data_IF_784050607715
#
_entry.id   IF_784050607715
#
_cell.length_a   1.000
_cell.length_b   1.000
_cell.length_c   1.000
_cell.angle_alpha   90.00
_cell.angle_beta   90.00
_cell.angle_gamma   90.00
#
_symmetry.space_group_name_H-M   'P 1'
#
loop_
_entity.id
_entity.type
_entity.pdbx_description
1 polymer ?
#
# COMPACT_ATOMS: atom_id res chain seq x y z
N UNK A 1 -5.52 -43.43 70.04
CA UNK A 1 -6.28 -42.26 68.94
C UNK A 1 -6.48 -41.19 70.50
N UNK A 2 -5.34 -40.74 70.37
CA UNK A 2 -4.58 -38.90 71.28
C UNK A 2 -3.85 -38.59 70.15
N UNK A 3 -4.16 -37.10 69.09
CA UNK A 3 -4.07 -35.96 69.56
C UNK A 3 -2.66 -35.24 69.62
N UNK A 4 -2.60 -33.84 68.96
CA UNK A 4 -1.51 -32.81 69.15
C UNK A 4 -0.27 -33.27 68.47
N UNK A 5 0.06 -32.39 67.19
CA UNK A 5 0.03 -30.52 67.05
C UNK A 5 1.44 -30.25 66.92
N UNK A 6 2.08 -30.08 66.01
CA UNK A 6 2.66 -28.67 66.17
C UNK A 6 4.20 -28.51 64.64
N UNK A 7 3.86 -27.21 64.47
CA UNK A 7 4.92 -26.78 63.47
C UNK A 7 6.31 -27.15 62.49
N UNK A 8 5.82 -26.67 61.06
CA UNK A 8 6.34 -25.36 61.13
C UNK A 8 6.43 -24.90 59.50
N UNK A 9 5.74 -23.48 59.08
CA UNK A 9 6.90 -22.71 58.68
C UNK A 9 7.69 -23.13 57.58
N UNK A 10 7.51 -22.73 56.65
CA UNK A 10 7.40 -21.04 55.63
C UNK A 10 7.77 -21.40 54.27
N UNK A 11 7.12 -20.72 53.37
CA UNK A 11 7.37 -19.70 52.12
C UNK A 11 6.72 -19.52 51.41
N UNK A 12 5.69 -18.81 51.27
CA UNK A 12 4.76 -18.04 49.90
C UNK A 12 5.75 -16.25 50.50
N UNK A 13 6.30 -16.77 49.25
CA UNK A 13 7.27 -15.30 48.90
C UNK A 13 6.57 -15.45 47.17
N UNK A 14 5.63 -14.54 47.36
CA UNK A 14 4.44 -14.14 46.19
C UNK A 14 6.27 -13.12 45.42
N UNK A 15 7.01 -13.39 44.80
CA UNK A 15 7.62 -12.63 43.95
C UNK A 15 6.59 -12.27 42.53
N UNK A 16 5.99 -11.15 42.47
CA UNK A 16 5.44 -10.59 41.28
C UNK A 16 6.86 -10.61 40.63
N UNK A 17 6.52 -11.23 39.38
CA UNK A 17 7.88 -11.20 38.06
C UNK A 17 6.49 -10.76 37.05
N UNK A 18 6.70 -9.93 36.98
CA UNK A 18 6.17 -9.19 35.28
C UNK A 18 6.85 -9.94 34.61
N UNK A 19 6.06 -10.19 33.48
CA UNK A 19 6.34 -11.12 31.95
C UNK A 19 7.48 -10.39 31.81
N UNK A 20 8.76 -10.46 31.73
CA UNK A 20 9.81 -9.76 30.55
C UNK A 20 9.47 -10.49 29.70
N UNK A 21 8.65 -10.69 28.74
CA UNK A 21 8.73 -11.23 27.75
C UNK A 21 9.80 -11.28 26.74
N UNK A 22 10.97 -11.64 26.89
CA UNK A 22 12.20 -11.91 26.05
C UNK A 22 11.73 -12.14 25.22
N UNK A 23 11.59 -10.74 24.00
CA UNK A 23 11.15 -10.89 22.87
C UNK A 23 12.24 -11.87 21.98
N UNK A 24 12.32 -13.26 21.89
CA UNK A 24 13.37 -14.14 21.02
C UNK A 24 12.83 -13.61 19.65
N UNK A 25 13.61 -12.85 19.32
CA UNK A 25 13.12 -12.74 17.93
C UNK A 25 12.60 -13.35 16.49
N UNK A 26 11.66 -14.25 16.69
CA UNK A 26 12.10 -14.34 15.08
C UNK A 26 12.04 -13.89 14.30
N UNK A 27 13.36 -13.71 13.33
CA UNK A 27 13.48 -12.80 12.08
C UNK A 27 11.72 -12.46 11.67
N UNK A 28 11.35 -11.51 11.86
CA UNK A 28 9.84 -11.65 10.93
C UNK A 28 9.99 -12.47 9.55
N UNK A 29 9.11 -13.21 9.67
CA UNK A 29 9.05 -13.73 8.32
C UNK A 29 8.41 -13.55 7.21
N UNK A 30 9.28 -13.34 6.25
CA UNK A 30 9.35 -12.97 4.49
C UNK A 30 8.09 -12.05 3.68
N UNK A 31 6.61 -12.13 5.01
CA UNK A 31 4.96 -11.59 4.40
C UNK A 31 5.17 -10.53 5.44
N UNK A 32 5.77 -9.54 5.54
CA UNK A 32 5.56 -7.98 6.69
C UNK A 32 6.39 -7.27 5.73
N UNK A 33 5.20 -6.10 5.56
CA UNK A 33 5.64 -4.71 5.00
C UNK A 33 6.78 -3.98 5.92
N UNK A 34 8.02 -4.22 5.74
CA UNK A 34 9.12 -3.33 6.26
C UNK A 34 9.26 -2.18 5.72
N UNK A 35 9.14 -1.26 6.41
CA UNK A 35 9.94 0.09 6.12
C UNK A 35 11.59 -0.25 5.55
N UNK A 36 12.47 0.32 5.07
CA UNK A 36 13.54 -0.01 4.91
C UNK A 36 14.60 0.90 5.68
N UNK A 37 14.95 0.49 6.24
CA UNK A 37 16.04 0.95 7.64
C UNK A 37 17.36 1.74 6.98
N UNK A 38 17.91 1.69 5.77
CA UNK A 38 19.00 1.24 5.47
C UNK A 38 19.35 2.66 5.31
N UNK A 39 18.45 3.88 5.75
CA UNK A 39 19.03 5.40 5.65
C UNK A 39 18.35 6.01 7.35
N UNK A 40 18.51 5.49 8.48
CA UNK A 40 17.95 5.98 9.58
C UNK A 40 18.52 7.45 10.01
N UNK A 41 18.35 8.11 9.62
CA UNK A 41 18.83 9.22 10.57
C UNK A 41 18.90 9.05 12.02
N UNK A 42 19.77 10.28 12.99
CA UNK A 42 19.68 9.97 14.42
C UNK A 42 18.27 10.23 15.14
N UNK A 43 17.43 10.91 13.96
CA UNK A 43 16.30 11.36 14.55
C UNK A 43 15.26 10.01 14.73
N UNK A 44 15.49 9.29 13.56
CA UNK A 44 14.64 7.90 13.36
C UNK A 44 14.56 6.79 15.00
N UNK A 45 15.47 7.00 15.26
CA UNK A 45 15.72 6.04 16.32
C UNK A 45 15.32 6.83 17.81
N UNK A 46 14.43 8.25 17.88
CA UNK A 46 13.64 8.66 18.79
C UNK A 46 12.04 8.45 18.58
N UNK A 47 11.54 7.99 17.19
CA UNK A 47 10.43 7.40 16.74
C UNK A 47 10.14 6.36 16.67
N UNK A 48 10.54 5.43 17.52
CA UNK A 48 10.26 3.49 17.43
C UNK A 48 9.05 3.57 17.54
N UNK A 49 8.05 4.16 18.42
CA UNK A 49 6.89 4.20 19.03
C UNK A 49 6.20 3.72 17.46
N UNK A 50 5.98 4.28 16.18
CA UNK A 50 6.01 4.52 15.49
C UNK A 50 6.63 3.07 14.30
N UNK A 51 7.75 2.83 14.52
CA UNK A 51 8.26 2.03 13.78
C UNK A 51 7.93 0.35 14.47
N UNK A 52 6.82 0.45 15.72
CA UNK A 52 6.65 -0.82 16.05
C UNK A 52 5.20 -1.07 16.37
N UNK A 53 4.67 -1.92 14.88
CA UNK A 53 3.29 -2.16 15.00
C UNK A 53 2.85 -2.41 13.63
N UNK A 54 2.18 -3.85 13.68
CA UNK A 54 2.14 -4.46 12.56
C UNK A 54 0.39 -4.91 12.76
N UNK A 55 -0.25 -4.92 12.00
CA UNK A 55 -1.74 -5.97 11.59
C UNK A 55 -1.95 -6.77 10.85
N UNK A 56 -2.69 -8.27 10.84
CA UNK A 56 -2.67 -8.99 9.98
C UNK A 56 -4.11 -8.68 9.29
N UNK A 57 -3.94 -8.51 7.89
CA UNK A 57 -4.60 -8.25 7.14
C UNK A 57 -4.83 -8.95 5.69
N UNK A 58 -5.43 -9.39 5.01
CA UNK A 58 -5.49 -10.60 3.80
C UNK A 58 -4.19 -11.83 3.78
N UNK A 59 -4.06 -12.15 5.22
CA UNK A 59 -2.99 -13.00 5.73
C UNK A 59 -1.38 -12.82 5.80
N UNK A 60 -1.68 -11.80 5.59
CA UNK A 60 -0.15 -10.70 5.86
C UNK A 60 0.13 -9.56 6.71
N UNK A 61 1.32 -9.19 7.35
CA UNK A 61 1.15 -8.49 8.18
C UNK A 61 1.82 -6.84 7.63
N UNK A 62 0.69 -6.34 7.54
CA UNK A 62 0.79 -4.49 7.49
C UNK A 62 0.90 -3.94 8.81
N UNK A 63 1.50 -2.93 8.29
CA UNK A 63 2.78 -1.92 9.37
C UNK A 63 1.25 -1.08 9.68
N UNK A 64 1.34 -0.67 10.77
CA UNK A 64 0.43 0.62 11.30
C UNK A 64 0.51 1.53 10.88
N UNK A 65 1.66 1.99 10.03
CA UNK A 65 1.73 3.37 9.28
C UNK A 65 0.75 3.21 8.38
N UNK A 66 0.31 2.44 7.64
CA UNK A 66 -0.38 1.90 6.86
C UNK A 66 -1.46 1.87 6.44
N UNK A 67 -2.78 2.78 5.53
CA UNK A 67 -3.98 2.02 6.13
C UNK A 67 -4.08 1.58 4.49
N UNK A 68 -5.54 0.43 4.62
CA UNK A 68 -5.63 0.14 3.00
C UNK A 68 -7.01 0.70 2.86
N UNK A 69 -6.79 1.17 1.62
CA UNK A 69 -7.58 2.20 1.22
C UNK A 69 -8.82 1.41 0.25
N UNK A 70 -8.00 0.57 -0.79
CA UNK A 70 -8.88 0.07 -1.65
C UNK A 70 -8.34 -1.47 -1.44
N UNK A 71 -9.11 -2.40 -2.35
CA UNK A 71 -8.69 -4.40 -2.44
C UNK A 71 -9.47 -4.81 -3.15
N UNK A 72 -8.60 -5.07 -4.00
CA UNK A 72 -9.17 -6.12 -5.24
C UNK A 72 -8.84 -7.76 -5.23
N UNK A 73 -9.85 -8.33 -5.01
CA UNK A 73 -9.64 -9.94 -5.34
C UNK A 73 -9.42 -10.62 -6.60
N UNK A 74 -8.61 -11.28 -6.84
CA UNK A 74 -8.39 -12.00 -8.42
C UNK A 74 -7.73 -13.35 -8.33
N UNK A 75 -7.47 -14.07 -9.09
CA UNK A 75 -6.44 -14.89 -9.12
C UNK A 75 -5.44 -14.23 -10.04
N UNK A 76 -3.99 -13.87 -9.31
CA UNK A 76 -2.77 -13.38 -9.75
C UNK A 76 -1.85 -14.36 -10.89
N UNK A 77 -2.16 -16.00 -10.51
CA UNK A 77 -1.20 -16.91 -11.09
C UNK A 77 -1.73 -17.58 -11.71
N UNK A 78 -3.16 -18.05 -12.34
CA UNK A 78 -3.50 -19.21 -12.56
C UNK A 78 -3.79 -20.34 -12.14
N UNK A 79 -3.99 -20.45 -10.65
CA UNK A 79 -4.06 -21.19 -9.93
C UNK A 79 -5.37 -21.71 -9.04
N UNK A 80 -6.71 -20.68 -9.37
CA UNK A 80 -7.83 -20.54 -9.12
C UNK A 80 -7.73 -20.04 -7.85
N UNK A 81 -6.75 -19.82 -7.01
CA UNK A 81 -6.69 -19.25 -5.59
C UNK A 81 -7.17 -17.85 -5.51
N UNK A 82 -7.97 -17.27 -4.78
CA UNK A 82 -7.97 -15.65 -4.77
C UNK A 82 -7.05 -14.78 -3.79
N UNK A 83 -6.14 -14.92 -5.20
CA UNK A 83 -5.09 -13.48 -4.11
C UNK A 83 -5.98 -11.94 -4.01
N UNK A 84 -5.06 -11.48 -3.62
CA UNK A 84 -5.14 -10.23 -3.41
C UNK A 84 -4.78 -8.86 -4.10
N UNK A 85 -5.05 -8.06 -4.61
CA UNK A 85 -4.28 -6.86 -4.72
C UNK A 85 -4.71 -5.60 -3.68
N UNK A 86 -3.66 -5.28 -2.88
CA UNK A 86 -3.62 -3.72 -1.89
C UNK A 86 -3.41 -2.74 -2.25
N UNK A 87 -4.20 -1.51 -2.25
CA UNK A 87 -3.82 -0.02 -2.40
C UNK A 87 -3.72 0.57 -1.17
N UNK A 88 -2.34 0.72 -0.11
CA UNK A 88 -2.16 0.73 0.57
C UNK A 88 -1.78 2.79 0.74
N UNK A 89 -2.02 3.46 1.73
CA UNK A 89 -1.68 5.09 2.03
C UNK A 89 -1.28 4.86 3.42
N UNK A 90 -0.13 5.93 3.45
CA UNK A 90 -0.12 6.72 4.60
C UNK A 90 -0.75 7.26 5.48
N UNK A 91 -0.75 6.56 6.45
CA UNK A 91 -1.85 7.03 7.68
C UNK A 91 -1.51 8.68 8.31
N UNK A 92 -0.42 9.54 7.78
CA UNK A 92 0.15 10.68 8.79
C UNK A 92 -0.06 11.41 7.48
N UNK A 93 -1.25 12.11 7.64
CA UNK A 93 -1.37 13.56 7.20
C UNK A 93 -1.37 14.56 8.14
N UNK A 94 -1.58 14.35 9.50
CA UNK A 94 -1.73 15.03 10.92
C UNK A 94 -1.04 15.01 11.77
N UNK A 95 0.21 16.26 11.94
CA UNK A 95 1.01 16.29 12.73
C UNK A 95 1.20 17.29 14.07
N UNK A 96 0.20 17.18 14.32
CA UNK A 96 -0.37 18.31 15.50
C UNK A 96 0.47 18.25 16.58
N UNK A 97 1.13 17.09 16.96
CA UNK A 97 1.92 17.16 18.12
C UNK A 97 3.59 16.01 17.95
N UNK A 98 3.85 16.10 16.99
CA UNK A 98 5.26 15.40 16.74
C UNK A 98 6.57 16.09 16.14
N UNK A 99 7.40 16.39 17.11
CA UNK A 99 8.88 16.87 17.19
C UNK A 99 10.17 15.36 16.46
N UNK A 100 8.70 15.15 15.75
CA UNK A 100 9.76 13.64 14.94
C UNK A 100 9.75 14.11 13.49
N UNK A 101 11.31 14.76 13.75
CA UNK A 101 11.28 15.17 12.07
C UNK A 101 11.62 13.67 11.01
N UNK A 102 10.63 13.00 11.05
CA UNK A 102 10.51 12.28 9.75
C UNK A 102 11.01 12.59 8.57
N UNK A 103 12.21 12.96 8.64
CA UNK A 103 13.06 12.80 7.06
C UNK A 103 13.33 11.78 6.38
N UNK A 104 11.90 10.77 6.51
CA UNK A 104 12.11 9.56 5.26
C UNK A 104 11.51 10.44 4.33
N UNK A 105 12.42 10.23 3.06
CA UNK A 105 12.53 10.96 1.77
C UNK A 105 11.43 12.15 1.82
N UNK A 106 11.03 12.95 2.35
CA UNK A 106 10.64 14.39 2.24
C UNK A 106 8.92 14.05 1.75
N UNK A 107 8.36 12.95 1.24
CA UNK A 107 7.08 12.62 0.84
C UNK A 107 6.81 10.77 0.71
N UNK A 108 5.96 10.37 2.22
CA UNK A 108 5.43 8.81 2.02
C UNK A 108 4.06 8.61 1.16
N UNK A 109 4.65 7.55 0.13
CA UNK A 109 3.72 7.23 -1.31
C UNK A 109 3.22 6.62 -1.03
N UNK A 110 2.39 5.90 -1.31
CA UNK A 110 1.34 4.93 -2.18
C UNK A 110 1.63 3.85 -2.42
N UNK A 111 1.37 2.50 -1.79
CA UNK A 111 1.66 1.65 -2.58
C UNK A 111 0.64 0.24 -2.96
N UNK A 112 0.72 -0.36 -4.09
CA UNK A 112 0.30 -1.47 -4.50
C UNK A 112 0.65 -2.51 -4.20
N UNK A 113 0.46 -3.61 -3.45
CA UNK A 113 0.60 -4.44 -2.75
C UNK A 113 -0.16 -5.42 -3.48
N UNK A 114 1.10 -6.65 -3.82
CA UNK A 114 0.39 -7.81 -4.23
C UNK A 114 0.58 -9.05 -3.50
N UNK A 115 -0.79 -9.27 -2.77
CA UNK A 115 -0.54 -10.61 -2.10
C UNK A 115 -1.22 -12.24 -2.87
N UNK A 116 -0.47 -13.45 -2.80
CA UNK A 116 -0.50 -14.49 -3.57
C UNK A 116 -0.68 -15.64 -2.11
N UNK A 117 -2.04 -16.54 -2.46
CA UNK A 117 -1.98 -17.50 -1.39
C UNK A 117 -1.97 -18.67 -2.10
N UNK A 118 -1.45 -20.01 -1.16
CA UNK A 118 -0.91 -20.47 -1.41
C UNK A 118 -1.61 -21.77 -0.55
N UNK A 119 -2.02 -22.90 -1.43
CA UNK A 119 -2.79 -23.84 -0.14
C UNK A 119 -2.57 -24.27 1.15
N UNK A 120 -0.89 -24.53 1.02
CA UNK A 120 -0.15 -24.89 2.24
C UNK A 120 0.33 -23.97 3.41
N UNK A 121 1.06 -22.69 2.67
CA UNK A 121 1.69 -21.64 2.82
C UNK A 121 0.81 -20.74 3.55
N UNK A 122 -0.41 -20.71 3.35
CA UNK A 122 -1.06 -19.35 3.57
C UNK A 122 -0.65 -18.10 2.85
N UNK A 123 -1.34 -16.87 2.99
CA UNK A 123 -0.87 -15.71 1.99
C UNK A 123 0.67 -15.25 2.23
N UNK A 124 1.12 -14.79 1.15
CA UNK A 124 2.58 -13.94 1.29
C UNK A 124 2.23 -12.73 0.15
N UNK A 125 3.54 -12.05 0.65
CA UNK A 125 3.99 -10.64 0.07
C UNK A 125 4.40 -11.28 -1.41
N UNK A 126 3.89 -11.34 -2.62
CA UNK A 126 4.58 -10.96 -4.01
C UNK A 126 5.50 -10.16 -4.25
N UNK A 127 5.23 -9.18 -3.94
CA UNK A 127 5.43 -7.85 -5.27
C UNK A 127 4.75 -6.48 -3.99
N UNK A 128 5.69 -5.37 -4.09
CA UNK A 128 5.17 -4.17 -3.60
C UNK A 128 5.75 -3.16 -4.55
N UNK A 129 4.57 -2.31 -5.42
CA UNK A 129 4.99 -1.57 -5.87
C UNK A 129 4.72 0.02 -5.84
N UNK A 130 6.11 0.75 -5.99
CA UNK A 130 5.86 2.22 -4.89
C UNK A 130 5.66 3.04 -6.08
N UNK A 131 5.56 3.09 -7.76
CA UNK A 131 5.58 4.02 -8.52
C UNK A 131 4.21 3.59 -9.40
N UNK A 132 3.31 3.14 -9.02
CA UNK A 132 1.98 2.58 -10.21
C UNK A 132 0.98 3.43 -9.87
N UNK A 133 1.09 4.03 -8.11
CA UNK A 133 -0.19 4.93 -8.04
C UNK A 133 0.74 6.29 -7.97
N UNK A 134 -0.05 7.13 -8.35
CA UNK A 134 0.43 9.00 -7.95
C UNK A 134 0.16 8.92 -6.33
N UNK A 135 1.32 9.52 -5.82
CA UNK A 135 1.01 10.20 -4.80
C UNK A 135 1.02 12.00 -4.96
N UNK A 136 0.13 11.99 -5.21
CA UNK A 136 -0.69 13.70 -5.38
C UNK A 136 -1.89 13.05 -4.80
N UNK A 137 -1.68 13.99 -3.49
CA UNK A 137 -2.73 14.42 -2.35
C UNK A 137 -3.41 15.43 -2.60
N UNK A 138 -5.28 15.62 -2.10
CA UNK A 138 -5.56 17.02 -2.76
C UNK A 138 -6.54 17.04 -3.65
N UNK A 139 -7.32 18.39 -3.91
CA UNK A 139 -8.16 18.59 -4.48
C UNK A 139 -8.37 18.46 -6.26
N UNK A 140 -7.15 18.41 -6.64
CA UNK A 140 -6.65 18.09 -8.31
C UNK A 140 -6.43 16.74 -8.32
N UNK A 141 -5.84 16.22 -7.85
CA UNK A 141 -5.38 14.61 -8.30
C UNK A 141 -5.54 13.66 -7.31
N UNK A 142 -6.71 12.53 -7.36
CA UNK A 142 -7.69 11.47 -6.87
C UNK A 142 -7.29 10.44 -6.93
N UNK A 143 -6.19 9.30 -6.74
CA UNK A 143 -6.89 8.07 -6.63
C UNK A 143 -8.17 7.67 -6.41
N UNK A 144 -8.70 7.13 -7.90
CA UNK A 144 -10.31 6.94 -8.07
C UNK A 144 -10.73 4.83 -7.32
N UNK A 145 -9.66 4.33 -8.07
CA UNK A 145 -9.75 2.99 -7.59
C UNK A 145 -8.88 1.77 -8.31
N UNK A 146 -9.05 0.58 -7.73
CA UNK A 146 -8.79 -0.22 -8.47
C UNK A 146 -10.00 -1.48 -9.19
N UNK A 147 -9.94 -1.54 -9.99
CA UNK A 147 -11.00 -2.38 -11.05
C UNK A 147 -10.62 -3.57 -11.45
N UNK A 148 -11.64 -4.22 -11.48
CA UNK A 148 -11.18 -5.52 -12.38
C UNK A 148 -11.65 -5.45 -13.74
N UNK A 149 -10.98 -6.03 -14.65
CA UNK A 149 -11.30 -6.07 -16.20
C UNK A 149 -11.23 -7.36 -16.64
N UNK A 150 -11.36 -8.00 -17.49
CA UNK A 150 -11.26 -8.99 -18.75
C UNK A 150 -10.15 -9.77 -18.64
N UNK A 151 -8.96 -8.79 -18.31
CA UNK A 151 -7.67 -9.14 -18.61
C UNK A 151 -7.00 -9.64 -17.07
N UNK A 152 -7.80 -9.16 -16.18
CA UNK A 152 -6.72 -8.81 -14.99
C UNK A 152 -7.13 -7.33 -14.48
N UNK A 153 -6.66 -6.35 -13.74
CA UNK A 153 -7.51 -5.03 -12.96
C UNK A 153 -7.09 -3.96 -14.34
N UNK A 154 -7.47 -2.75 -13.60
CA UNK A 154 -7.08 -1.42 -14.18
C UNK A 154 -6.63 -0.61 -12.54
N UNK A 155 -5.55 0.62 -12.35
CA UNK A 155 -6.23 1.73 -11.56
C UNK A 155 -5.95 2.64 -12.21
N UNK A 156 -7.14 3.88 -11.60
CA UNK A 156 -7.84 4.79 -12.19
C UNK A 156 -7.22 6.10 -11.58
N UNK A 157 -6.97 7.16 -11.73
CA UNK A 157 -7.16 8.35 -11.30
C UNK A 157 -7.92 9.21 -11.84
N UNK A 158 -8.13 10.51 -11.00
CA UNK A 158 -9.57 11.35 -11.63
C UNK A 158 -9.22 12.76 -11.52
N UNK A 159 -9.42 13.68 -11.44
CA UNK A 159 -9.63 15.28 -11.27
C UNK A 159 -10.29 15.77 -12.09
N UNK A 160 -11.06 17.09 -11.35
CA UNK A 160 -11.62 18.10 -11.73
C UNK A 160 -12.51 18.04 -11.88
N UNK A 161 -13.48 19.38 -12.82
CA UNK A 161 -15.16 19.62 -12.39
C UNK A 161 -15.66 20.07 -14.17
N UNK A 162 -15.46 21.32 -14.45
CA UNK A 162 -16.00 21.54 -15.38
C UNK A 162 -14.48 21.11 -16.85
N UNK A 163 -13.36 21.61 -16.23
CA UNK A 163 -12.22 20.85 -16.62
C UNK A 163 -11.66 19.45 -15.97
N UNK A 164 -12.08 18.36 -16.32
CA UNK A 164 -11.24 17.01 -16.11
C UNK A 164 -10.94 16.36 -16.86
N UNK A 165 -10.18 15.16 -16.15
CA UNK A 165 -9.32 14.63 -16.74
C UNK A 165 -9.57 12.87 -15.98
N UNK A 166 -8.98 12.07 -16.87
CA UNK A 166 -9.19 10.67 -16.49
C UNK A 166 -7.38 9.42 -16.80
N UNK A 167 -6.95 9.23 -16.00
CA UNK A 167 -6.07 8.83 -15.85
C UNK A 167 -5.98 7.33 -15.72
N UNK A 168 -5.89 6.40 -17.15
CA UNK A 168 -6.15 4.92 -16.48
C UNK A 168 -4.90 3.49 -16.97
N UNK A 169 -4.47 2.49 -16.07
CA UNK A 169 -3.68 1.69 -16.31
C UNK A 169 -4.20 0.62 -16.30
N UNK A 170 -4.12 -0.32 -17.23
CA UNK A 170 -4.84 -1.45 -17.13
C UNK A 170 -3.40 -2.57 -17.27
N UNK A 171 -3.56 -3.93 -16.60
CA UNK A 171 -2.56 -4.80 -16.06
C UNK A 171 -3.59 -6.08 -16.35
N UNK A 172 -2.34 -6.94 -16.77
CA UNK A 172 -2.90 -8.69 -17.18
C UNK A 172 -2.68 -9.07 -16.35
N UNK A 173 -2.99 -10.15 -15.50
CA UNK A 173 -2.82 -11.14 -15.00
C UNK A 173 -2.44 -12.48 -15.61
N UNK A 174 -1.74 -13.47 -15.64
CA UNK A 174 -1.45 -14.66 -15.51
C UNK A 174 -0.21 -15.32 -15.22
N UNK A 175 -0.02 -16.78 -15.14
CA UNK A 175 1.18 -17.83 -14.32
C UNK A 175 2.05 -16.82 -14.15
N UNK A 176 2.15 -16.52 -12.83
CA UNK A 176 3.12 -15.69 -12.08
C UNK A 176 3.62 -14.37 -12.80
N UNK A 177 3.06 -14.08 -13.57
CA UNK A 177 3.20 -11.93 -13.76
C UNK A 177 2.30 -11.45 -13.87
N UNK A 178 2.36 -9.99 -13.54
CA UNK A 178 1.45 -8.72 -13.91
C UNK A 178 2.47 -7.85 -15.16
N UNK A 179 1.44 -7.98 -16.46
CA UNK A 179 2.39 -6.75 -16.65
C UNK A 179 0.81 -5.73 -17.22
N UNK A 180 1.91 -4.31 -17.24
CA UNK A 180 0.84 -3.21 -18.15
C UNK A 180 0.67 -3.87 -19.05
N UNK A 181 -0.41 -3.24 -19.95
CA UNK A 181 -1.40 -3.64 -21.44
C UNK A 181 -1.47 -2.29 -21.71
N UNK A 182 -2.30 -1.45 -20.80
CA UNK A 182 -2.72 -0.44 -21.59
C UNK A 182 -2.66 1.25 -20.53
N UNK A 183 -2.46 2.27 -21.17
CA UNK A 183 -2.39 3.17 -20.49
C UNK A 183 -3.55 4.35 -21.15
N UNK A 184 -4.71 4.66 -20.38
CA UNK A 184 -5.65 5.13 -21.43
C UNK A 184 -5.14 7.09 -20.75
N UNK A 185 -5.54 8.38 -21.38
CA UNK A 185 -5.38 9.71 -20.96
C UNK A 185 -6.90 9.98 -21.45
N UNK A 186 -7.82 10.67 -20.57
CA UNK A 186 -9.21 11.11 -21.13
C UNK A 186 -9.07 12.61 -20.84
N UNK A 187 -9.61 13.60 -21.21
CA UNK A 187 -9.14 14.79 -20.77
C UNK A 187 -11.20 15.29 -21.52
N UNK A 188 -11.66 16.49 -21.01
CA UNK A 188 -13.16 16.47 -20.67
C UNK A 188 -13.30 18.15 -20.46
N UNK A 189 -13.88 18.92 -21.07
CA UNK A 189 -14.23 20.38 -21.10
C UNK A 189 -16.00 20.12 -21.10
N UNK A 190 -16.66 20.70 -20.71
CA UNK A 190 -17.85 20.49 -20.38
C UNK A 190 -18.71 19.03 -20.83
N UNK A 191 -19.49 19.32 -21.82
CA UNK A 191 -19.59 18.06 -22.86
C UNK A 191 -18.89 17.25 -23.80
N UNK A 192 -17.11 18.15 -23.54
CA UNK A 192 -16.47 17.59 -25.01
C UNK A 192 -15.48 17.24 -24.21
N UNK A 193 -15.07 16.01 -24.75
CA UNK A 193 -14.26 15.52 -24.39
C UNK A 193 -13.05 14.45 -25.79
N UNK A 194 -11.76 14.44 -25.15
CA UNK A 194 -10.38 13.93 -25.82
C UNK A 194 -9.78 12.90 -25.10
N UNK A 195 -8.95 11.74 -25.93
CA UNK A 195 -8.63 10.66 -25.47
C UNK A 195 -7.53 9.69 -25.83
N UNK A 196 -5.99 9.89 -25.38
CA UNK A 196 -5.27 9.27 -25.99
C UNK A 196 -4.76 7.66 -25.01
N UNK A 197 -4.95 6.93 -26.40
CA UNK A 197 -4.43 5.69 -26.11
C UNK A 197 -3.11 4.79 -25.92
N UNK A 198 -2.27 4.58 -25.45
CA UNK A 198 -1.08 3.80 -25.31
C UNK A 198 -1.13 2.40 -25.16
N UNK A 199 -0.62 1.51 -26.00
CA UNK A 199 -1.06 -0.36 -25.65
C UNK A 199 0.62 -1.01 -25.62
N UNK A 200 0.84 -1.86 -24.56
CA UNK A 200 2.24 -2.20 -24.67
C UNK A 200 1.96 -3.72 -24.15
N UNK A 201 2.64 -4.02 -25.07
CA UNK A 201 3.18 -5.97 -25.45
C UNK A 201 3.83 -6.47 -23.96
N UNK A 202 3.10 -6.42 -22.93
CA UNK A 202 4.25 -6.97 -21.39
C UNK A 202 4.41 -6.41 -20.80
N UNK A 203 4.66 -4.94 -20.57
CA UNK A 203 5.66 -4.40 -19.82
C UNK A 203 5.49 -4.84 -18.61
N UNK A 204 7.17 -5.40 -17.65
CA UNK A 204 6.61 -5.50 -16.30
C UNK A 204 6.74 -4.12 -15.51
N UNK A 205 5.37 -4.41 -14.14
CA UNK A 205 5.30 -3.32 -13.45
C UNK A 205 6.36 -2.46 -12.95
N UNK A 206 7.47 -3.47 -12.48
CA UNK A 206 8.70 -2.31 -12.03
C UNK A 206 9.29 -1.05 -13.13
N UNK A 207 8.71 -1.27 -14.40
CA UNK A 207 9.43 -0.16 -15.38
C UNK A 207 8.19 0.86 -15.67
N UNK A 208 6.87 0.19 -14.75
CA UNK A 208 5.92 1.87 -14.81
C UNK A 208 6.28 2.59 -13.88
N UNK A 209 6.45 3.81 -14.24
CA UNK A 209 6.63 4.99 -13.49
C UNK A 209 5.22 6.00 -13.97
N UNK A 210 4.47 6.27 -12.56
CA UNK A 210 3.68 7.51 -12.65
C UNK A 210 4.39 8.16 -11.96
N UNK A 211 4.70 9.39 -12.88
CA UNK A 211 5.10 10.73 -12.54
C UNK A 211 4.31 11.47 -11.46
N UNK A 212 4.55 11.63 -10.21
CA UNK A 212 4.16 12.15 -9.12
C UNK A 212 3.14 13.42 -9.56
N UNK A 213 3.73 13.99 -10.58
CA UNK A 213 3.06 14.96 -11.88
C UNK A 213 2.23 14.08 -12.68
N UNK A 214 0.59 13.98 -13.04
CA UNK A 214 0.35 14.35 -13.37
C UNK A 214 0.35 15.80 -14.26
N UNK A 215 1.24 16.18 -14.36
CA UNK A 215 2.19 17.25 -14.39
C UNK A 215 1.59 18.20 -15.70
N UNK A 216 0.85 18.85 -15.35
CA UNK A 216 -0.32 19.99 -15.60
C UNK A 216 -1.29 18.84 -15.72
N UNK A 217 -2.10 18.36 -15.09
CA UNK A 217 -3.33 17.88 -15.37
C UNK A 217 -3.42 16.97 -16.77
N UNK A 218 -2.64 15.72 -16.95
CA UNK A 218 -2.53 14.99 -17.37
C UNK A 218 -1.62 15.21 -18.85
N UNK A 219 -1.14 16.57 -18.62
CA UNK A 219 -0.84 17.27 -20.28
C UNK A 219 -2.16 17.55 -20.98
N UNK A 220 -3.73 17.97 -20.45
CA UNK A 220 -5.03 18.26 -20.97
C UNK A 220 -4.65 19.78 -21.36
N UNK A 221 -4.02 20.41 -20.84
CA UNK A 221 -3.78 21.74 -20.88
C UNK A 221 -3.98 22.32 -23.07
N UNK A 222 -2.95 21.39 -23.56
CA UNK A 222 -3.16 21.30 -25.04
C UNK A 222 -3.84 20.86 -25.98
N UNK A 223 -5.13 20.02 -25.01
CA UNK A 223 -6.35 19.50 -25.71
C UNK A 223 -7.63 20.39 -25.07
N UNK A 224 -7.56 21.10 -24.03
CA UNK A 224 -8.78 21.85 -23.40
C UNK A 224 -8.28 23.09 -24.37
N UNK A 225 -7.13 23.73 -24.95
CA UNK A 225 -7.48 24.98 -26.20
C UNK A 225 -7.20 24.74 -27.02
N UNK A 226 -7.86 23.26 -27.61
CA UNK A 226 -8.12 22.84 -28.97
C UNK A 226 -9.95 22.85 -28.58
N UNK A 227 -10.51 21.71 -27.19
CA UNK A 227 -11.75 21.89 -26.64
C UNK A 227 -12.66 23.12 -26.74
N UNK A 228 -11.63 24.31 -26.32
CA UNK A 228 -12.38 25.51 -26.04
C UNK A 228 -12.54 26.81 -27.51
N UNK A 229 -11.70 26.30 -28.21
CA UNK A 229 -11.53 26.90 -29.82
C UNK A 229 -12.47 26.69 -30.88
N UNK A 230 -13.23 25.65 -30.61
CA UNK A 230 -14.02 25.17 -31.14
C UNK A 230 -16.12 24.92 -30.83
#
# INVERSE_FOLDING_TARGET
MLKFLFLSLTYWAIYSNVFLEGNTGRPAISDTLFFSHAELSTVDRRCFQFLAGYRLNSGVFISNYYSVIDSLSLDLNDDKLTDKVLVLEPRSLNPDATTCDLSFDRNPKRLLVVVINAPLAGAKIREVYKSVLSDAGGVLSHYDGIHVTRNGFKVVHTAGAAYAWEYSMEFSTGKNRITLREISKRCSYGDKSDSLLFRYHRLGLDKVNVPDTLSNQCNCDAIWSKLNSK
#
